data_IF_924224440414
#
_entry.id   IF_924224440414
#
_cell.length_a   1.000
_cell.length_b   1.000
_cell.length_c   1.000
_cell.angle_alpha   90.00
_cell.angle_beta   90.00
_cell.angle_gamma   90.00
#
_symmetry.space_group_name_H-M   'P 1'
#
loop_
_entity.id
_entity.type
_entity.pdbx_description
1 polymer ?
#
# COMPACT_ATOMS: atom_id res chain seq x y z
N UNK A 1 30.52 8.26 -3.91
CA UNK A 1 29.38 7.47 -2.63
C UNK A 1 28.60 6.66 -3.94
N UNK A 2 28.09 5.23 -4.13
CA UNK A 2 27.26 4.97 -4.39
C UNK A 2 25.93 4.40 -3.47
N UNK A 3 25.20 5.15 -3.63
CA UNK A 3 23.76 5.16 -2.70
C UNK A 3 22.88 3.84 -3.66
N UNK A 4 22.53 3.34 -2.87
CA UNK A 4 21.48 2.04 -3.05
C UNK A 4 20.22 2.32 -1.98
N UNK A 5 19.30 1.82 -2.88
CA UNK A 5 18.02 2.08 -1.83
C UNK A 5 16.82 0.40 -2.20
N UNK A 6 16.85 -0.28 -1.00
CA UNK A 6 15.83 -1.55 -1.55
C UNK A 6 14.80 -1.31 -1.11
N UNK A 7 13.81 -1.50 -1.99
CA UNK A 7 12.16 -1.22 -1.55
C UNK A 7 11.64 -2.75 -1.50
N UNK A 8 10.90 -2.98 -1.21
CA UNK A 8 10.06 -4.45 -0.86
C UNK A 8 8.65 -4.24 -0.51
N UNK A 9 7.78 -4.93 -1.12
CA UNK A 9 6.45 -5.25 -1.15
C UNK A 9 6.28 -5.39 0.46
N UNK A 10 4.90 -4.60 0.65
CA UNK A 10 4.27 -5.05 2.56
C UNK A 10 3.54 -5.89 2.76
N UNK A 11 3.32 -6.86 2.51
CA UNK A 11 1.92 -7.95 3.55
C UNK A 11 1.44 -7.67 4.69
N UNK A 12 0.09 -7.29 4.47
CA UNK A 12 -0.34 -7.58 5.83
C UNK A 12 -2.06 -7.90 5.57
N UNK A 13 -2.87 -8.36 7.01
CA UNK A 13 -3.95 -8.60 6.75
C UNK A 13 -4.64 -7.97 7.21
N UNK A 14 -5.90 -7.58 6.42
CA UNK A 14 -7.10 -7.44 6.64
C UNK A 14 -8.20 -7.90 7.47
N UNK A 15 -8.79 -8.06 9.31
CA UNK A 15 -9.55 -8.85 9.40
C UNK A 15 -11.04 -8.55 9.73
N UNK A 16 -11.10 -6.69 8.96
CA UNK A 16 -12.24 -6.65 8.70
C UNK A 16 -12.84 -6.11 7.52
N UNK A 17 -12.55 -6.97 6.50
CA UNK A 17 -12.79 -6.31 5.30
C UNK A 17 -14.12 -7.12 4.94
N UNK A 18 -15.06 -5.83 4.28
CA UNK A 18 -16.05 -6.01 4.22
C UNK A 18 -16.51 -6.01 2.46
N UNK A 19 -17.18 -7.27 2.38
CA UNK A 19 -17.22 -7.84 1.08
C UNK A 19 -18.76 -6.95 0.77
N UNK A 20 -18.95 -7.21 -0.70
CA UNK A 20 -19.77 -7.05 -1.49
C UNK A 20 -21.43 -7.00 -0.45
N UNK A 21 -21.65 -8.34 -0.58
CA UNK A 21 -22.53 -8.79 0.26
C UNK A 21 -22.77 -8.30 1.85
N UNK A 22 -21.98 -7.56 2.46
CA UNK A 22 -22.05 -6.93 3.93
C UNK A 22 -21.53 -7.98 4.93
N UNK A 23 -20.46 -9.16 4.26
CA UNK A 23 -20.19 -10.26 5.33
C UNK A 23 -18.26 -9.52 5.68
N UNK A 24 -18.47 -9.79 6.88
CA UNK A 24 -16.95 -9.56 7.46
C UNK A 24 -16.10 -10.62 7.27
N UNK A 25 -15.02 -10.30 6.29
CA UNK A 25 -13.91 -11.19 5.88
C UNK A 25 -12.45 -10.75 6.11
N UNK A 26 -12.12 -12.03 6.06
CA UNK A 26 -10.18 -11.59 6.55
C UNK A 26 -9.79 -11.84 4.86
N UNK A 27 -9.02 -11.08 4.60
CA UNK A 27 -8.28 -10.76 3.40
C UNK A 27 -7.02 -10.48 3.74
N UNK A 28 -6.04 -10.98 2.95
CA UNK A 28 -4.22 -10.46 2.77
C UNK A 28 -4.18 -9.43 1.55
N UNK A 29 -3.49 -8.82 1.99
CA UNK A 29 -3.25 -7.20 1.12
C UNK A 29 -2.28 -7.14 1.00
N UNK A 30 -1.51 -6.68 0.25
CA UNK A 30 -0.06 -6.76 -0.66
C UNK A 30 0.38 -5.42 -1.01
N UNK A 31 0.25 -4.47 -0.52
CA UNK A 31 1.46 -3.39 -0.60
C UNK A 31 2.30 -3.30 -1.96
N UNK A 32 2.64 -2.87 -3.15
CA UNK A 32 3.77 -3.00 -3.97
C UNK A 32 3.91 -1.69 -4.59
N UNK A 33 5.50 -1.31 -4.72
CA UNK A 33 5.88 -0.22 -5.25
C UNK A 33 6.06 -0.26 -6.95
N UNK A 34 5.23 0.61 -7.24
CA UNK A 34 4.96 0.72 -9.00
C UNK A 34 5.43 1.75 -9.87
N UNK A 35 6.30 2.81 -8.87
CA UNK A 35 7.02 3.98 -9.48
C UNK A 35 7.77 4.56 -8.78
N UNK A 36 9.07 4.89 -9.02
CA UNK A 36 10.10 5.30 -8.15
C UNK A 36 10.44 6.93 -9.23
N UNK A 37 10.44 7.69 -8.75
CA UNK A 37 11.07 9.09 -9.14
C UNK A 37 12.35 9.72 -8.19
N UNK A 38 13.11 10.32 -8.99
CA UNK A 38 13.93 10.71 -8.18
C UNK A 38 14.34 11.92 -8.48
N UNK A 39 14.30 13.03 -7.88
CA UNK A 39 13.88 14.79 -8.25
C UNK A 39 15.32 15.68 -6.67
N UNK A 40 16.44 15.98 -7.38
CA UNK A 40 16.70 17.21 -6.71
C UNK A 40 17.63 16.33 -5.64
N UNK A 41 17.48 15.43 -5.58
CA UNK A 41 17.83 14.81 -4.14
C UNK A 41 16.79 13.78 -3.25
N UNK A 42 15.50 14.23 -3.64
CA UNK A 42 14.44 13.63 -3.10
C UNK A 42 14.10 12.34 -4.04
N UNK A 43 13.08 11.40 -3.06
CA UNK A 43 13.11 9.92 -3.85
C UNK A 43 11.19 10.30 -3.67
N UNK A 44 10.59 9.76 -4.36
CA UNK A 44 9.28 9.46 -4.13
C UNK A 44 9.11 7.92 -4.58
N UNK A 45 7.99 7.27 -4.06
CA UNK A 45 7.69 5.71 -4.44
C UNK A 45 6.30 6.03 -4.45
N UNK A 46 5.40 5.72 -5.48
CA UNK A 46 3.78 5.53 -5.54
C UNK A 46 4.02 4.07 -5.32
N UNK A 47 2.90 3.72 -4.32
CA UNK A 47 2.24 2.35 -3.92
C UNK A 47 1.41 2.07 -4.72
N UNK A 48 1.14 0.57 -5.19
CA UNK A 48 -0.59 0.10 -5.28
C UNK A 48 -0.80 -0.86 -4.23
N UNK A 49 -2.18 -1.03 -4.27
CA UNK A 49 -2.64 -2.65 -3.30
C UNK A 49 -3.54 -3.41 -4.68
N UNK A 50 -3.00 -4.88 -3.93
CA UNK A 50 -4.21 -5.58 -4.60
C UNK A 50 -4.96 -5.77 -4.69
N UNK A 51 -5.73 -5.20 -3.40
CA UNK A 51 -7.53 -5.06 -3.72
C UNK A 51 -8.31 -3.73 -4.21
N UNK A 52 -6.98 -3.16 -4.85
CA UNK A 52 -7.62 -1.87 -5.50
C UNK A 52 -7.99 -0.61 -4.64
N UNK A 53 -9.18 -0.30 -4.90
CA UNK A 53 -9.81 0.89 -4.24
C UNK A 53 -10.39 0.36 -2.57
N UNK A 54 -10.51 -0.75 -2.42
CA UNK A 54 -11.14 -1.33 -1.58
C UNK A 54 -10.19 -1.79 -0.42
N UNK A 55 -9.07 -1.39 -0.62
CA UNK A 55 -7.72 -1.11 0.27
C UNK A 55 -8.10 0.04 0.97
N UNK A 56 -9.08 0.26 1.39
CA UNK A 56 -9.63 1.71 1.78
C UNK A 56 -10.43 0.87 2.69
N UNK A 57 -11.04 0.15 2.84
CA UNK A 57 -12.11 -0.50 3.47
C UNK A 57 -11.79 -0.77 5.18
N UNK A 58 -12.80 0.02 5.32
CA UNK A 58 -13.04 -0.01 7.07
C UNK A 58 -11.65 -0.71 7.71
N UNK A 59 -11.44 -1.63 8.39
CA UNK A 59 -10.11 -1.54 9.33
C UNK A 59 -9.31 -1.87 8.17
N UNK A 60 -9.37 -1.71 7.20
CA UNK A 60 -8.20 -1.86 6.05
C UNK A 60 -7.24 -1.09 5.81
N UNK A 61 -7.04 -0.17 7.23
CA UNK A 61 -6.17 1.10 6.61
C UNK A 61 -5.22 1.21 5.99
N UNK A 62 -4.58 0.27 5.63
CA UNK A 62 -3.30 0.41 4.28
C UNK A 62 -3.29 1.28 2.94
N UNK A 63 -4.29 2.07 3.02
CA UNK A 63 -4.09 3.32 2.34
C UNK A 63 -3.49 4.35 3.14
N UNK A 64 -2.44 4.22 4.00
CA UNK A 64 -1.58 5.32 4.52
C UNK A 64 0.21 5.05 3.78
N UNK A 65 -0.20 4.61 2.54
CA UNK A 65 0.84 5.57 1.78
C UNK A 65 0.32 7.07 1.62
N UNK A 66 -0.09 7.40 2.22
CA UNK A 66 -0.30 9.02 2.32
C UNK A 66 0.99 9.18 2.36
N UNK A 67 1.70 10.08 1.35
CA UNK A 67 2.75 11.19 1.26
C UNK A 67 2.88 11.80 2.80
N UNK A 68 3.93 11.67 3.36
CA UNK A 68 4.46 12.90 4.38
C UNK A 68 4.84 13.99 2.90
N UNK A 69 4.03 14.94 3.17
CA UNK A 69 4.34 16.30 2.72
C UNK A 69 4.94 17.40 4.20
#
# INVERSE_FOLDING_TARGET
MHFSITIQPNTGICEGFMDSGGERRRKSIVLAPVKIRMDGGSFTISWTCNLAGECRNGECFYAKSKSEG
#
